data_IF_592718551712
#
_entry.id   IF_592718551712
#
_cell.length_a   1.000
_cell.length_b   1.000
_cell.length_c   1.000
_cell.angle_alpha   90.00
_cell.angle_beta   90.00
_cell.angle_gamma   90.00
#
_symmetry.space_group_name_H-M   'P 1'
#
loop_
_entity.id
_entity.type
_entity.pdbx_description
1 polymer ?
2 water ?
#
# COMPACT_ATOMS: atom_id res chain seq x y z
N UNK A 1 -25.90 8.45 -5.78
CA UNK A 1 -25.09 7.32 -6.21
C UNK A 1 -24.25 7.70 -7.44
N UNK A 2 -24.73 8.70 -8.19
CA UNK A 2 -23.95 9.22 -9.30
C UNK A 2 -22.65 9.83 -8.79
N UNK A 3 -21.57 9.56 -9.50
CA UNK A 3 -20.25 10.05 -9.13
C UNK A 3 -20.03 11.45 -9.68
N UNK A 4 -19.66 12.38 -8.80
CA UNK A 4 -19.33 13.75 -9.16
C UNK A 4 -17.92 14.04 -8.68
N UNK A 5 -17.04 14.45 -9.60
CA UNK A 5 -15.66 14.76 -9.23
C UNK A 5 -15.00 15.51 -10.37
N UNK A 6 -14.02 16.33 -10.00
CA UNK A 6 -13.13 17.01 -10.94
C UNK A 6 -11.73 16.48 -10.75
N UNK A 7 -11.16 15.89 -11.80
CA UNK A 7 -9.84 15.25 -11.74
C UNK A 7 -8.91 16.00 -12.68
N UNK A 8 -7.80 16.48 -12.15
CA UNK A 8 -6.79 17.18 -12.92
C UNK A 8 -5.50 16.37 -12.87
N UNK A 9 -5.02 15.93 -14.03
CA UNK A 9 -3.79 15.14 -14.11
C UNK A 9 -2.59 16.06 -14.29
N UNK A 10 -1.54 15.81 -13.51
CA UNK A 10 -0.28 16.55 -13.61
C UNK A 10 0.79 15.54 -13.99
N UNK A 11 1.27 15.61 -15.23
CA UNK A 11 2.10 14.57 -15.83
C UNK A 11 3.50 15.10 -16.06
N UNK A 12 4.50 14.42 -15.46
CA UNK A 12 5.90 14.68 -15.73
C UNK A 12 6.20 14.44 -17.20
N UNK A 13 6.50 15.51 -17.94
CA UNK A 13 6.82 15.37 -19.34
C UNK A 13 8.28 15.61 -19.64
N UNK A 14 9.12 15.58 -18.60
CA UNK A 14 10.54 15.86 -18.73
C UNK A 14 11.27 14.65 -19.33
N UNK A 15 12.60 14.72 -19.36
CA UNK A 15 13.41 13.59 -19.81
C UNK A 15 13.44 12.47 -18.79
N UNK A 16 12.81 12.64 -17.63
CA UNK A 16 12.65 11.53 -16.69
C UNK A 16 12.00 10.34 -17.38
N UNK A 17 11.07 10.60 -18.29
CA UNK A 17 10.49 9.58 -19.16
C UNK A 17 11.01 9.80 -20.57
N UNK A 18 11.25 8.70 -21.29
CA UNK A 18 11.43 8.81 -22.73
C UNK A 18 10.07 9.13 -23.37
N UNK A 19 10.12 9.52 -24.65
CA UNK A 19 8.89 9.90 -25.32
C UNK A 19 7.89 8.75 -25.37
N UNK A 20 8.38 7.55 -25.69
CA UNK A 20 7.48 6.40 -25.77
C UNK A 20 7.00 5.97 -24.38
N UNK A 21 7.82 6.15 -23.35
CA UNK A 21 7.38 5.90 -21.99
C UNK A 21 6.27 6.88 -21.60
N UNK A 22 6.35 8.12 -22.07
CA UNK A 22 5.29 9.08 -21.80
C UNK A 22 3.97 8.66 -22.43
N UNK A 23 4.04 8.04 -23.62
CA UNK A 23 2.83 7.52 -24.26
C UNK A 23 2.18 6.44 -23.42
N UNK A 24 2.98 5.69 -22.65
CA UNK A 24 2.42 4.69 -21.74
C UNK A 24 1.73 5.36 -20.55
N UNK A 25 2.20 6.53 -20.14
CA UNK A 25 1.51 7.28 -19.10
C UNK A 25 0.16 7.78 -19.61
N UNK A 26 0.12 8.26 -20.86
CA UNK A 26 -1.13 8.72 -21.44
C UNK A 26 -2.13 7.57 -21.57
N UNK A 27 -1.66 6.40 -21.99
CA UNK A 27 -2.54 5.24 -22.06
C UNK A 27 -3.08 4.86 -20.69
N UNK A 28 -2.22 4.93 -19.65
CA UNK A 28 -2.68 4.63 -18.30
C UNK A 28 -3.73 5.64 -17.85
N UNK A 29 -3.52 6.93 -18.14
CA UNK A 29 -4.48 7.96 -17.77
C UNK A 29 -5.80 7.74 -18.51
N UNK A 30 -5.71 7.36 -19.79
CA UNK A 30 -6.92 7.07 -20.56
C UNK A 30 -7.69 5.89 -19.96
N UNK A 31 -6.96 4.83 -19.57
CA UNK A 31 -7.63 3.68 -18.97
C UNK A 31 -8.28 4.05 -17.65
N UNK A 32 -7.64 4.91 -16.86
CA UNK A 32 -8.24 5.37 -15.60
C UNK A 32 -9.55 6.09 -15.88
N UNK A 33 -9.55 7.02 -16.83
CA UNK A 33 -10.75 7.79 -17.14
C UNK A 33 -11.84 6.87 -17.69
N UNK A 34 -11.45 5.90 -18.53
CA UNK A 34 -12.46 5.06 -19.19
C UNK A 34 -13.23 4.21 -18.19
N UNK A 35 -12.58 3.79 -17.11
CA UNK A 35 -13.26 2.93 -16.14
C UNK A 35 -13.88 3.70 -14.98
N UNK A 36 -13.32 4.85 -14.61
CA UNK A 36 -13.88 5.62 -13.50
C UNK A 36 -15.15 6.35 -13.94
N UNK A 37 -15.25 6.68 -15.23
CA UNK A 37 -16.35 7.50 -15.76
C UNK A 37 -17.45 6.56 -16.24
N UNK A 38 -18.40 6.28 -15.37
CA UNK A 38 -19.52 5.42 -15.75
C UNK A 38 -20.62 6.24 -16.43
N UNK A 39 -21.55 5.53 -17.06
CA UNK A 39 -22.66 6.19 -17.75
C UNK A 39 -23.49 7.00 -16.76
N UNK A 40 -23.63 8.29 -17.04
CA UNK A 40 -24.39 9.18 -16.19
C UNK A 40 -23.57 9.89 -15.13
N UNK A 41 -22.29 9.57 -15.00
CA UNK A 41 -21.45 10.25 -14.02
C UNK A 41 -21.16 11.68 -14.46
N UNK A 42 -20.93 12.56 -13.47
CA UNK A 42 -20.60 13.96 -13.70
C UNK A 42 -19.14 14.16 -13.32
N UNK A 43 -18.25 13.74 -14.22
CA UNK A 43 -16.81 13.76 -13.99
C UNK A 43 -16.17 14.64 -15.05
N UNK A 44 -15.43 15.65 -14.60
CA UNK A 44 -14.65 16.50 -15.48
C UNK A 44 -13.18 16.18 -15.32
N UNK A 45 -12.42 16.38 -16.40
CA UNK A 45 -11.00 16.05 -16.41
C UNK A 45 -10.22 17.20 -17.05
N UNK A 46 -9.15 17.62 -16.40
CA UNK A 46 -8.16 18.51 -16.99
C UNK A 46 -6.80 17.87 -16.95
N UNK A 47 -5.86 18.33 -17.76
CA UNK A 47 -4.55 17.69 -17.84
C UNK A 47 -3.46 18.73 -18.01
N UNK A 48 -2.37 18.56 -17.26
CA UNK A 48 -1.21 19.43 -17.31
C UNK A 48 0.03 18.57 -17.48
N UNK A 49 0.83 18.86 -18.49
CA UNK A 49 2.16 18.29 -18.65
C UNK A 49 3.17 19.30 -18.12
N UNK A 50 4.18 18.82 -17.40
CA UNK A 50 5.12 19.73 -16.77
C UNK A 50 6.55 19.22 -16.86
N UNK A 51 7.47 20.17 -17.09
CA UNK A 51 8.89 19.96 -16.88
C UNK A 51 9.31 20.98 -15.84
N UNK A 52 10.27 21.85 -16.15
CA UNK A 52 10.51 23.00 -15.28
C UNK A 52 9.34 23.97 -15.29
N UNK A 53 8.50 23.91 -16.33
CA UNK A 53 7.32 24.75 -16.47
C UNK A 53 6.10 23.89 -16.77
N UNK A 54 4.92 24.33 -16.38
CA UNK A 54 3.69 23.61 -16.73
C UNK A 54 3.12 24.05 -18.06
N UNK A 55 2.42 23.10 -18.71
CA UNK A 55 1.76 23.34 -19.98
C UNK A 55 0.33 22.85 -19.89
N UNK A 56 -0.63 23.76 -20.08
CA UNK A 56 -2.04 23.40 -20.05
C UNK A 56 -2.40 22.65 -21.34
N UNK A 57 -2.78 21.38 -21.20
CA UNK A 57 -3.26 20.63 -22.36
C UNK A 57 -4.77 20.78 -22.54
N UNK A 58 -5.54 20.68 -21.47
CA UNK A 58 -6.94 21.09 -21.49
C UNK A 58 -7.43 21.27 -20.06
N UNK A 59 -8.56 21.96 -19.94
CA UNK A 59 -9.16 22.29 -18.65
C UNK A 59 -10.39 21.43 -18.39
N UNK A 60 -10.83 21.43 -17.13
CA UNK A 60 -12.02 20.68 -16.74
C UNK A 60 -13.23 21.10 -17.57
N UNK A 61 -13.35 22.40 -17.84
CA UNK A 61 -14.49 22.95 -18.57
C UNK A 61 -14.49 22.61 -20.05
N UNK A 62 -13.37 22.12 -20.60
CA UNK A 62 -13.24 22.01 -22.05
C UNK A 62 -14.14 20.92 -22.60
N UNK A 63 -13.96 19.69 -22.14
CA UNK A 63 -14.63 18.53 -22.72
C UNK A 63 -15.65 17.98 -21.73
N UNK A 64 -16.78 17.54 -22.27
CA UNK A 64 -17.96 17.24 -21.49
C UNK A 64 -18.42 15.78 -21.56
N UNK A 65 -17.80 14.97 -22.41
CA UNK A 65 -18.07 13.54 -22.46
C UNK A 65 -16.77 12.78 -22.23
N UNK A 66 -16.90 11.54 -21.78
CA UNK A 66 -15.73 10.70 -21.58
C UNK A 66 -14.95 10.51 -22.89
N UNK A 67 -15.66 10.35 -24.00
CA UNK A 67 -15.00 10.09 -25.27
C UNK A 67 -14.17 11.29 -25.73
N UNK A 68 -14.68 12.51 -25.51
CA UNK A 68 -13.90 13.69 -25.86
C UNK A 68 -12.66 13.81 -24.97
N UNK A 69 -12.80 13.48 -23.68
CA UNK A 69 -11.66 13.53 -22.77
C UNK A 69 -10.59 12.54 -23.21
N UNK A 70 -11.00 11.30 -23.50
CA UNK A 70 -10.04 10.26 -23.87
C UNK A 70 -9.34 10.61 -25.17
N UNK A 71 -10.10 11.13 -26.15
CA UNK A 71 -9.47 11.59 -27.39
C UNK A 71 -8.52 12.76 -27.14
N UNK A 72 -8.86 13.62 -26.17
CA UNK A 72 -7.97 14.73 -25.83
C UNK A 72 -6.68 14.25 -25.19
N UNK A 73 -6.79 13.26 -24.28
CA UNK A 73 -5.60 12.69 -23.66
C UNK A 73 -4.70 12.07 -24.72
N UNK A 74 -5.29 11.33 -25.65
CA UNK A 74 -4.53 10.66 -26.70
C UNK A 74 -4.23 11.60 -27.85
N UNK A 75 -4.08 12.88 -27.55
CA UNK A 75 -3.52 13.86 -28.46
C UNK A 75 -2.36 14.64 -27.86
N UNK A 76 -2.13 14.52 -26.55
CA UNK A 76 -1.02 15.20 -25.90
C UNK A 76 0.29 14.74 -26.51
N UNK A 77 1.16 15.69 -26.82
CA UNK A 77 2.45 15.42 -27.44
C UNK A 77 3.54 15.64 -26.39
N UNK A 78 4.38 14.62 -26.21
CA UNK A 78 5.52 14.72 -25.30
C UNK A 78 6.39 15.89 -25.67
N UNK A 79 6.73 16.72 -24.68
CA UNK A 79 7.48 17.94 -24.91
C UNK A 79 8.89 17.93 -24.33
N UNK A 80 9.21 16.96 -23.48
CA UNK A 80 10.58 16.85 -23.01
C UNK A 80 10.96 17.95 -22.03
N UNK A 81 12.26 18.24 -21.97
CA UNK A 81 12.79 19.24 -21.08
C UNK A 81 13.50 18.61 -19.88
N UNK A 82 14.28 19.44 -19.20
CA UNK A 82 15.04 19.01 -18.02
C UNK A 82 14.48 19.68 -16.77
N UNK A 83 14.76 19.04 -15.63
CA UNK A 83 14.44 19.56 -14.31
C UNK A 83 12.94 19.65 -14.07
N UNK A 84 12.26 18.50 -14.01
CA UNK A 84 10.85 18.48 -13.67
C UNK A 84 10.64 19.09 -12.28
N UNK A 85 9.82 20.14 -12.22
CA UNK A 85 9.53 20.85 -10.98
C UNK A 85 8.08 20.57 -10.60
N UNK A 86 7.89 19.62 -9.69
CA UNK A 86 6.54 19.25 -9.26
C UNK A 86 5.91 20.33 -8.40
N UNK A 87 6.72 21.14 -7.72
CA UNK A 87 6.16 22.24 -6.93
C UNK A 87 5.52 23.29 -7.82
N UNK A 88 6.21 23.68 -8.89
CA UNK A 88 5.63 24.62 -9.85
C UNK A 88 4.42 24.00 -10.53
N UNK A 89 4.45 22.69 -10.78
CA UNK A 89 3.31 22.03 -11.39
C UNK A 89 2.07 22.07 -10.52
N UNK A 90 2.24 21.75 -9.23
CA UNK A 90 1.10 21.77 -8.31
C UNK A 90 0.59 23.19 -8.09
N UNK A 91 1.50 24.16 -7.99
CA UNK A 91 1.08 25.55 -7.81
C UNK A 91 0.29 26.05 -9.01
N UNK A 92 0.65 25.60 -10.21
CA UNK A 92 -0.09 25.97 -11.41
C UNK A 92 -1.51 25.43 -11.35
N UNK A 93 -1.67 24.19 -10.87
CA UNK A 93 -3.01 23.65 -10.65
C UNK A 93 -3.78 24.48 -9.64
N UNK A 94 -3.12 24.89 -8.56
CA UNK A 94 -3.75 25.74 -7.56
C UNK A 94 -4.29 27.02 -8.19
N UNK A 95 -3.53 27.63 -9.08
CA UNK A 95 -3.90 28.94 -9.63
C UNK A 95 -4.85 28.80 -10.81
N UNK A 96 -4.62 27.82 -11.68
CA UNK A 96 -5.24 27.80 -12.99
C UNK A 96 -6.19 26.65 -13.26
N UNK A 97 -6.33 25.71 -12.34
CA UNK A 97 -7.20 24.57 -12.66
C UNK A 97 -8.27 24.32 -11.61
N UNK A 98 -7.93 24.40 -10.33
CA UNK A 98 -8.94 24.26 -9.28
C UNK A 98 -9.57 25.61 -8.93
N UNK A 99 -10.08 26.28 -9.96
CA UNK A 99 -10.77 27.56 -9.81
C UNK A 99 -12.05 27.50 -10.63
N UNK A 100 -13.09 28.28 -10.29
CA UNK A 100 -14.36 28.17 -11.04
C UNK A 100 -14.23 28.48 -12.52
N UNK A 101 -13.44 29.49 -12.89
CA UNK A 101 -13.32 29.89 -14.29
C UNK A 101 -12.70 28.80 -15.15
N UNK A 102 -11.99 27.85 -14.56
CA UNK A 102 -11.47 26.70 -15.29
C UNK A 102 -12.43 25.52 -15.27
N UNK A 103 -13.60 25.67 -14.66
CA UNK A 103 -14.58 24.60 -14.59
C UNK A 103 -14.58 23.82 -13.28
N UNK A 104 -13.74 24.18 -12.32
CA UNK A 104 -13.70 23.46 -11.06
C UNK A 104 -14.94 23.76 -10.23
N UNK A 105 -15.53 22.70 -9.67
CA UNK A 105 -16.68 22.81 -8.78
C UNK A 105 -16.27 22.73 -7.32
N UNK A 106 -15.09 23.25 -6.98
CA UNK A 106 -14.61 23.22 -5.61
C UNK A 106 -15.53 23.98 -4.66
N UNK A 107 -16.24 24.98 -5.17
CA UNK A 107 -17.12 25.77 -4.33
C UNK A 107 -18.37 25.01 -3.90
N UNK A 108 -18.76 23.99 -4.65
CA UNK A 108 -20.00 23.25 -4.40
C UNK A 108 -19.75 21.91 -3.70
N UNK A 109 -18.63 21.79 -2.97
CA UNK A 109 -18.27 20.57 -2.25
C UNK A 109 -18.12 19.36 -3.17
N UNK A 110 -17.87 19.59 -4.44
CA UNK A 110 -17.64 18.50 -5.38
C UNK A 110 -16.20 18.02 -5.20
N UNK A 111 -15.96 16.71 -5.09
CA UNK A 111 -14.61 16.20 -4.87
C UNK A 111 -13.61 16.73 -5.90
N UNK A 112 -12.49 17.23 -5.39
CA UNK A 112 -11.41 17.74 -6.22
C UNK A 112 -10.20 16.84 -6.05
N UNK A 113 -9.66 16.35 -7.17
CA UNK A 113 -8.59 15.36 -7.16
C UNK A 113 -7.47 15.85 -8.06
N UNK A 114 -6.26 15.92 -7.52
CA UNK A 114 -5.05 16.17 -8.28
C UNK A 114 -4.28 14.87 -8.40
N UNK A 115 -4.06 14.42 -9.64
CA UNK A 115 -3.41 13.14 -9.92
C UNK A 115 -2.05 13.43 -10.53
N UNK A 116 -0.99 13.23 -9.73
CA UNK A 116 0.37 13.50 -10.15
C UNK A 116 1.04 12.19 -10.54
N UNK A 117 1.69 12.19 -11.70
CA UNK A 117 2.54 11.09 -12.14
C UNK A 117 3.91 11.67 -12.45
N UNK A 118 4.92 11.27 -11.67
CA UNK A 118 6.26 11.82 -11.78
C UNK A 118 7.27 10.70 -11.92
N UNK A 119 8.31 10.94 -12.71
CA UNK A 119 9.32 9.93 -12.96
C UNK A 119 10.68 10.26 -12.37
N UNK A 120 10.71 11.22 -11.45
CA UNK A 120 11.96 11.62 -10.83
C UNK A 120 11.70 12.62 -9.73
N UNK A 121 12.68 12.72 -8.84
CA UNK A 121 12.55 13.62 -7.69
C UNK A 121 12.47 15.06 -8.16
N UNK A 122 11.54 15.80 -7.57
CA UNK A 122 11.36 17.20 -7.92
C UNK A 122 12.59 18.02 -7.55
N UNK A 123 12.99 18.91 -8.46
CA UNK A 123 14.08 19.84 -8.19
C UNK A 123 13.68 20.91 -7.18
N UNK A 124 12.42 20.94 -6.75
CA UNK A 124 11.95 21.85 -5.73
C UNK A 124 10.92 21.12 -4.88
N UNK A 125 11.09 21.17 -3.56
CA UNK A 125 10.19 20.45 -2.67
C UNK A 125 8.76 20.95 -2.82
N UNK A 126 7.83 20.01 -3.01
CA UNK A 126 6.42 20.32 -3.22
C UNK A 126 5.57 20.03 -1.99
N UNK A 127 6.19 19.82 -0.83
CA UNK A 127 5.45 19.40 0.35
C UNK A 127 4.45 20.46 0.81
N UNK A 128 4.85 21.73 0.81
CA UNK A 128 3.99 22.79 1.32
C UNK A 128 2.83 23.07 0.37
N UNK A 129 3.10 23.07 -0.94
CA UNK A 129 2.04 23.29 -1.90
C UNK A 129 1.04 22.14 -1.88
N UNK A 130 1.53 20.91 -1.76
CA UNK A 130 0.63 19.77 -1.65
C UNK A 130 -0.22 19.87 -0.38
N UNK A 131 0.40 20.23 0.75
CA UNK A 131 -0.36 20.37 1.99
C UNK A 131 -1.40 21.47 1.88
N UNK A 132 -1.06 22.58 1.23
CA UNK A 132 -2.01 23.68 1.07
C UNK A 132 -3.22 23.24 0.24
N UNK A 133 -3.00 22.39 -0.76
CA UNK A 133 -4.10 21.86 -1.54
C UNK A 133 -4.92 20.86 -0.72
N UNK A 134 -4.24 19.99 0.02
CA UNK A 134 -4.94 19.00 0.83
C UNK A 134 -5.84 19.67 1.87
N UNK A 135 -5.34 20.73 2.52
CA UNK A 135 -6.13 21.43 3.53
C UNK A 135 -7.30 22.18 2.90
N UNK A 136 -7.23 22.54 1.63
CA UNK A 136 -8.36 23.15 0.95
C UNK A 136 -9.39 22.12 0.49
N UNK A 137 -9.11 20.84 0.64
CA UNK A 137 -10.02 19.79 0.23
C UNK A 137 -9.64 19.05 -1.03
N UNK A 138 -8.55 19.45 -1.69
CA UNK A 138 -8.07 18.75 -2.88
C UNK A 138 -7.34 17.49 -2.43
N UNK A 139 -7.74 16.34 -2.99
CA UNK A 139 -7.04 15.08 -2.74
C UNK A 139 -5.94 14.91 -3.78
N UNK A 140 -4.70 14.84 -3.32
CA UNK A 140 -3.54 14.77 -4.22
C UNK A 140 -3.10 13.31 -4.30
N UNK A 141 -3.26 12.72 -5.49
CA UNK A 141 -2.76 11.39 -5.77
C UNK A 141 -1.37 11.49 -6.38
N UNK A 142 -0.44 10.66 -5.91
CA UNK A 142 0.94 10.69 -6.36
C UNK A 142 1.38 9.30 -6.77
N UNK A 143 1.87 9.17 -7.99
CA UNK A 143 2.37 7.91 -8.58
C UNK A 143 3.80 8.17 -9.01
N UNK A 144 4.75 7.64 -8.26
CA UNK A 144 6.17 7.80 -8.53
C UNK A 144 6.70 6.71 -9.43
N UNK A 145 7.39 7.08 -10.49
CA UNK A 145 7.95 6.09 -11.44
C UNK A 145 9.49 6.12 -11.42
N UNK A 146 10.11 4.95 -11.27
CA UNK A 146 11.57 4.67 -11.30
C UNK A 146 12.41 5.41 -10.26
N UNK A 147 12.66 6.70 -10.43
CA UNK A 147 13.56 7.44 -9.51
C UNK A 147 12.78 8.24 -8.49
N UNK A 148 11.82 7.62 -7.83
CA UNK A 148 11.02 8.30 -6.78
C UNK A 148 10.99 7.35 -5.59
N UNK A 149 11.33 7.82 -4.41
CA UNK A 149 11.37 6.97 -3.20
C UNK A 149 10.15 7.22 -2.33
N UNK A 150 10.08 6.52 -1.21
CA UNK A 150 8.88 6.63 -0.37
C UNK A 150 8.71 8.04 0.18
N UNK A 151 9.82 8.73 0.49
CA UNK A 151 9.70 10.05 1.10
C UNK A 151 9.23 11.09 0.09
N UNK A 152 9.73 11.03 -1.14
CA UNK A 152 9.30 11.99 -2.15
C UNK A 152 7.84 11.79 -2.52
N UNK A 153 7.40 10.53 -2.67
CA UNK A 153 6.00 10.28 -2.98
C UNK A 153 5.11 10.66 -1.80
N UNK A 154 5.63 10.55 -0.57
CA UNK A 154 4.84 10.92 0.59
C UNK A 154 4.70 12.42 0.75
N UNK A 155 5.65 13.20 0.21
CA UNK A 155 5.54 14.65 0.24
C UNK A 155 4.45 15.14 -0.69
N UNK A 156 4.26 14.47 -1.84
CA UNK A 156 3.28 14.92 -2.81
C UNK A 156 1.88 14.47 -2.43
N UNK A 157 1.73 13.20 -2.06
CA UNK A 157 0.42 12.63 -1.81
C UNK A 157 -0.21 13.22 -0.56
N UNK A 158 -1.55 13.30 -0.57
CA UNK A 158 -2.27 13.81 0.59
C UNK A 158 -2.06 12.93 1.81
N UNK A 159 -2.06 11.62 1.62
CA UNK A 159 -1.84 10.66 2.70
C UNK A 159 -1.23 9.40 2.11
N UNK A 160 -1.08 8.37 2.95
CA UNK A 160 -0.45 7.14 2.49
C UNK A 160 -1.31 6.40 1.49
N UNK A 161 -2.64 6.46 1.63
CA UNK A 161 -3.51 5.72 0.73
C UNK A 161 -3.50 6.27 -0.69
N UNK A 162 -3.05 7.51 -0.88
CA UNK A 162 -2.99 8.13 -2.21
C UNK A 162 -1.57 8.21 -2.74
N UNK A 163 -0.63 7.48 -2.15
CA UNK A 163 0.75 7.42 -2.60
C UNK A 163 1.02 6.06 -3.24
N UNK A 164 1.52 6.08 -4.47
CA UNK A 164 1.82 4.86 -5.21
C UNK A 164 3.22 4.94 -5.80
N UNK A 165 3.78 3.78 -6.11
CA UNK A 165 5.11 3.70 -6.70
C UNK A 165 5.16 2.51 -7.65
N UNK A 166 5.93 2.67 -8.73
CA UNK A 166 6.23 1.59 -9.66
C UNK A 166 7.66 1.74 -10.15
N UNK A 167 8.20 0.64 -10.68
CA UNK A 167 9.56 0.64 -11.19
C UNK A 167 9.70 1.14 -12.61
N UNK A 168 8.63 1.15 -13.39
CA UNK A 168 8.68 1.64 -14.76
C UNK A 168 7.26 1.89 -15.25
N UNK A 169 7.16 2.57 -16.40
CA UNK A 169 5.85 2.96 -16.92
C UNK A 169 5.04 1.74 -17.34
N UNK A 170 5.68 0.63 -17.69
CA UNK A 170 4.90 -0.57 -18.12
C UNK A 170 4.17 -1.21 -16.93
N UNK A 171 4.63 -0.98 -15.71
CA UNK A 171 4.03 -1.53 -14.49
C UNK A 171 2.86 -0.68 -14.00
N UNK A 172 2.68 0.50 -14.55
CA UNK A 172 1.64 1.46 -14.11
C UNK A 172 0.28 0.80 -14.02
N UNK A 173 -0.02 -0.09 -14.95
CA UNK A 173 -1.38 -0.62 -15.02
C UNK A 173 -1.68 -1.68 -13.95
N UNK A 174 -0.68 -2.15 -13.21
CA UNK A 174 -0.98 -3.03 -12.08
C UNK A 174 -1.55 -2.25 -10.90
N UNK A 175 -1.40 -0.93 -10.91
CA UNK A 175 -2.03 -0.08 -9.90
C UNK A 175 -3.48 0.24 -10.23
N UNK A 176 -3.95 -0.10 -11.43
CA UNK A 176 -5.28 0.31 -11.88
C UNK A 176 -6.35 -0.05 -10.86
N UNK A 177 -6.32 -1.29 -10.37
CA UNK A 177 -7.30 -1.73 -9.38
C UNK A 177 -7.21 -0.91 -8.11
N UNK A 178 -5.98 -0.71 -7.60
CA UNK A 178 -5.81 0.02 -6.35
C UNK A 178 -6.12 1.50 -6.52
N UNK A 179 -5.78 2.08 -7.67
CA UNK A 179 -6.02 3.50 -7.89
C UNK A 179 -7.51 3.78 -7.95
N UNK A 180 -8.29 2.90 -8.57
CA UNK A 180 -9.72 3.15 -8.74
C UNK A 180 -10.48 2.98 -7.43
N UNK A 181 -10.10 1.99 -6.61
CA UNK A 181 -10.70 1.88 -5.28
C UNK A 181 -10.42 3.11 -4.45
N UNK A 182 -9.20 3.64 -4.53
CA UNK A 182 -8.87 4.87 -3.82
C UNK A 182 -9.63 6.05 -4.42
N UNK A 183 -9.67 6.15 -5.75
CA UNK A 183 -10.50 7.16 -6.39
C UNK A 183 -11.96 6.99 -5.98
N UNK A 184 -12.42 5.74 -5.87
CA UNK A 184 -13.78 5.47 -5.42
C UNK A 184 -14.01 6.02 -4.02
N UNK A 185 -13.07 5.79 -3.11
CA UNK A 185 -13.19 6.33 -1.76
C UNK A 185 -13.13 7.85 -1.77
N UNK A 186 -12.32 8.43 -2.65
CA UNK A 186 -12.14 9.88 -2.72
C UNK A 186 -13.37 10.60 -3.24
N UNK A 187 -14.35 9.87 -3.77
CA UNK A 187 -15.63 10.46 -4.14
C UNK A 187 -16.73 10.14 -3.15
N UNK A 188 -16.55 9.12 -2.30
CA UNK A 188 -17.51 8.78 -1.28
C UNK A 188 -17.49 9.81 -0.15
N UNK B 1 13.86 1.82 -3.34
CA UNK B 1 13.16 0.70 -3.99
C UNK B 1 11.86 0.37 -3.26
N UNK B 2 10.77 0.33 -4.00
CA UNK B 2 9.48 0.02 -3.42
C UNK B 2 9.44 -1.41 -2.90
N UNK B 3 8.90 -1.58 -1.69
CA UNK B 3 8.86 -2.88 -1.03
C UNK B 3 7.61 -3.64 -1.45
N UNK B 4 7.78 -4.90 -1.84
CA UNK B 4 6.68 -5.80 -2.13
C UNK B 4 6.83 -7.03 -1.26
N UNK B 5 5.79 -7.34 -0.48
CA UNK B 5 5.80 -8.49 0.41
C UNK B 5 4.40 -8.77 0.90
N UNK B 6 4.12 -10.06 1.15
CA UNK B 6 2.87 -10.50 1.76
C UNK B 6 3.20 -11.09 3.12
N UNK B 7 2.65 -10.48 4.18
CA UNK B 7 2.95 -10.86 5.56
C UNK B 7 1.67 -11.38 6.19
N UNK B 8 1.69 -12.62 6.68
CA UNK B 8 0.56 -13.22 7.36
C UNK B 8 0.98 -13.50 8.80
N UNK B 9 0.34 -12.83 9.74
CA UNK B 9 0.61 -13.05 11.15
C UNK B 9 -0.19 -14.23 11.67
N UNK B 10 0.44 -15.03 12.53
CA UNK B 10 -0.21 -16.17 13.19
C UNK B 10 0.00 -15.99 14.69
N UNK B 11 -1.07 -15.60 15.39
CA UNK B 11 -0.98 -15.15 16.77
C UNK B 11 -1.63 -16.18 17.69
N UNK B 12 -0.84 -16.69 18.65
CA UNK B 12 -1.34 -17.53 19.72
C UNK B 12 -2.37 -16.77 20.54
N UNK B 13 -3.63 -17.19 20.47
CA UNK B 13 -4.68 -16.54 21.24
C UNK B 13 -5.20 -17.42 22.35
N UNK B 14 -4.44 -18.45 22.70
CA UNK B 14 -4.84 -19.39 23.73
C UNK B 14 -4.64 -18.76 25.10
N UNK B 15 -4.85 -19.56 26.16
CA UNK B 15 -4.59 -19.09 27.52
C UNK B 15 -3.11 -18.98 27.83
N UNK B 16 -2.23 -19.28 26.87
CA UNK B 16 -0.80 -19.00 27.04
C UNK B 16 -0.59 -17.52 27.31
N UNK B 17 -1.41 -16.67 26.69
CA UNK B 17 -1.45 -15.25 26.99
C UNK B 17 -2.73 -14.93 27.74
N UNK B 18 -2.65 -14.02 28.70
CA UNK B 18 -3.86 -13.39 29.22
C UNK B 18 -4.39 -12.43 28.16
N UNK B 19 -5.65 -12.03 28.34
CA UNK B 19 -6.26 -11.11 27.37
C UNK B 19 -5.46 -9.81 27.28
N UNK B 20 -4.99 -9.30 28.42
CA UNK B 20 -4.22 -8.06 28.43
C UNK B 20 -2.84 -8.26 27.79
N UNK B 21 -2.27 -9.46 27.88
CA UNK B 21 -1.01 -9.73 27.20
C UNK B 21 -1.19 -9.92 25.71
N UNK B 22 -2.32 -10.51 25.29
CA UNK B 22 -2.61 -10.62 23.87
C UNK B 22 -2.77 -9.24 23.24
N UNK B 23 -3.39 -8.31 23.97
CA UNK B 23 -3.52 -6.95 23.46
C UNK B 23 -2.16 -6.30 23.25
N UNK B 24 -1.21 -6.59 24.14
CA UNK B 24 0.16 -6.10 23.95
C UNK B 24 0.78 -6.68 22.70
N UNK B 25 0.48 -7.95 22.39
CA UNK B 25 0.95 -8.55 21.15
C UNK B 25 0.34 -7.83 19.95
N UNK B 26 -0.95 -7.48 20.05
CA UNK B 26 -1.62 -6.77 18.95
C UNK B 26 -1.01 -5.40 18.73
N UNK B 27 -0.71 -4.67 19.81
CA UNK B 27 0.01 -3.41 19.69
C UNK B 27 1.35 -3.62 18.99
N UNK B 28 2.13 -4.58 19.46
CA UNK B 28 3.42 -4.90 18.84
C UNK B 28 3.25 -5.14 17.35
N UNK B 29 2.22 -5.88 16.95
CA UNK B 29 2.01 -6.18 15.54
C UNK B 29 1.63 -4.93 14.76
N UNK B 30 0.79 -4.06 15.35
CA UNK B 30 0.36 -2.86 14.64
C UNK B 30 1.53 -1.89 14.45
N UNK B 31 2.41 -1.80 15.46
CA UNK B 31 3.59 -0.94 15.34
C UNK B 31 4.58 -1.49 14.32
N UNK B 32 4.67 -2.82 14.21
CA UNK B 32 5.49 -3.44 13.16
C UNK B 32 4.97 -3.03 11.79
N UNK B 33 3.66 -3.18 11.58
CA UNK B 33 3.08 -2.83 10.29
C UNK B 33 3.19 -1.32 10.03
N UNK B 34 2.96 -0.51 11.07
CA UNK B 34 3.04 0.93 10.91
C UNK B 34 4.44 1.39 10.52
N UNK B 35 5.47 0.67 10.98
CA UNK B 35 6.84 1.07 10.71
C UNK B 35 7.33 0.57 9.36
N UNK B 36 7.03 -0.69 9.03
CA UNK B 36 7.60 -1.29 7.81
C UNK B 36 6.83 -0.89 6.56
N UNK B 37 5.56 -0.52 6.67
CA UNK B 37 4.76 -0.12 5.52
C UNK B 37 5.00 1.36 5.27
N UNK B 38 5.85 1.66 4.29
CA UNK B 38 6.14 3.03 3.92
C UNK B 38 5.25 3.48 2.76
N UNK B 39 5.29 4.79 2.49
CA UNK B 39 4.48 5.36 1.42
C UNK B 39 4.89 4.80 0.08
N UNK B 40 3.93 4.21 -0.63
CA UNK B 40 4.18 3.62 -1.93
C UNK B 40 4.53 2.15 -1.92
N UNK B 41 4.73 1.56 -0.74
CA UNK B 41 5.05 0.14 -0.67
C UNK B 41 3.83 -0.70 -1.01
N UNK B 42 4.08 -1.87 -1.60
CA UNK B 42 3.04 -2.82 -1.97
C UNK B 42 3.10 -3.98 -0.98
N UNK B 43 2.59 -3.75 0.22
CA UNK B 43 2.61 -4.72 1.31
C UNK B 43 1.19 -5.12 1.62
N UNK B 44 0.90 -6.42 1.57
CA UNK B 44 -0.37 -6.97 2.01
C UNK B 44 -0.17 -7.70 3.34
N UNK B 45 -1.21 -7.69 4.17
CA UNK B 45 -1.13 -8.26 5.50
C UNK B 45 -2.37 -9.12 5.76
N UNK B 46 -2.14 -10.34 6.26
CA UNK B 46 -3.19 -11.17 6.79
C UNK B 46 -2.89 -11.52 8.24
N UNK B 47 -3.91 -12.02 8.94
CA UNK B 47 -3.77 -12.34 10.35
C UNK B 47 -4.65 -13.53 10.71
N UNK B 48 -4.07 -14.46 11.46
CA UNK B 48 -4.79 -15.62 11.97
C UNK B 48 -4.54 -15.73 13.47
N UNK B 49 -5.61 -15.85 14.24
CA UNK B 49 -5.53 -16.18 15.66
C UNK B 49 -5.82 -17.67 15.82
N UNK B 50 -4.99 -18.36 16.60
CA UNK B 50 -5.12 -19.80 16.72
C UNK B 50 -5.04 -20.25 18.17
N UNK B 51 -5.86 -21.25 18.51
CA UNK B 51 -5.69 -22.03 19.72
C UNK B 51 -5.49 -23.47 19.25
N UNK B 52 -6.36 -24.40 19.66
CA UNK B 52 -6.33 -25.73 19.05
C UNK B 52 -6.73 -25.67 17.58
N UNK B 53 -7.44 -24.62 17.17
CA UNK B 53 -7.89 -24.40 15.80
C UNK B 53 -7.55 -22.99 15.38
N UNK B 54 -7.40 -22.76 14.07
CA UNK B 54 -7.15 -21.40 13.58
C UNK B 54 -8.42 -20.66 13.24
N UNK B 55 -8.37 -19.34 13.42
CA UNK B 55 -9.48 -18.45 13.08
C UNK B 55 -8.96 -17.36 12.15
N UNK B 56 -9.57 -17.23 10.98
CA UNK B 56 -9.20 -16.19 10.03
C UNK B 56 -9.76 -14.86 10.49
N UNK B 57 -8.88 -13.91 10.79
CA UNK B 57 -9.35 -12.56 11.11
C UNK B 57 -9.48 -11.71 9.84
N UNK B 58 -8.48 -11.75 8.97
CA UNK B 58 -8.60 -11.17 7.63
C UNK B 58 -7.48 -11.71 6.76
N UNK B 59 -7.71 -11.69 5.45
CA UNK B 59 -6.78 -12.20 4.46
C UNK B 59 -5.97 -11.07 3.84
N UNK B 60 -4.90 -11.46 3.15
CA UNK B 60 -4.04 -10.49 2.47
C UNK B 60 -4.84 -9.58 1.56
N UNK B 61 -5.77 -10.16 0.79
CA UNK B 61 -6.54 -9.43 -0.20
C UNK B 61 -7.58 -8.50 0.40
N UNK B 62 -7.80 -8.54 1.72
CA UNK B 62 -8.96 -7.89 2.29
C UNK B 62 -8.81 -6.38 2.41
N UNK B 63 -7.59 -5.88 2.62
CA UNK B 63 -7.37 -4.46 2.86
C UNK B 63 -6.21 -3.97 2.02
N UNK B 64 -6.42 -2.85 1.32
CA UNK B 64 -5.47 -2.35 0.34
C UNK B 64 -4.61 -1.21 0.84
N UNK B 65 -4.94 -0.63 2.00
CA UNK B 65 -4.15 0.46 2.58
C UNK B 65 -3.61 0.05 3.93
N UNK B 66 -2.47 0.63 4.30
CA UNK B 66 -1.88 0.35 5.62
C UNK B 66 -2.85 0.67 6.75
N UNK B 67 -3.73 1.64 6.50
CA UNK B 67 -4.64 2.12 7.54
C UNK B 67 -5.77 1.14 7.82
N UNK B 68 -6.36 0.61 6.75
CA UNK B 68 -7.36 -0.44 6.90
C UNK B 68 -6.76 -1.66 7.58
N UNK B 69 -5.47 -1.91 7.38
CA UNK B 69 -4.81 -3.03 8.04
C UNK B 69 -4.64 -2.76 9.53
N UNK B 70 -4.10 -1.59 9.88
CA UNK B 70 -3.95 -1.22 11.28
C UNK B 70 -5.32 -1.19 11.97
N UNK B 71 -6.33 -0.66 11.28
CA UNK B 71 -7.69 -0.69 11.81
C UNK B 71 -8.14 -2.12 12.08
N UNK B 72 -7.88 -3.03 11.15
CA UNK B 72 -8.29 -4.42 11.33
C UNK B 72 -7.55 -5.08 12.48
N UNK B 73 -6.25 -4.81 12.62
CA UNK B 73 -5.49 -5.35 13.74
C UNK B 73 -6.08 -4.88 15.06
N UNK B 74 -6.47 -3.60 15.13
CA UNK B 74 -6.99 -3.00 16.36
C UNK B 74 -8.38 -3.50 16.73
N UNK B 75 -9.01 -4.33 15.89
CA UNK B 75 -10.33 -4.86 16.18
C UNK B 75 -10.33 -6.36 16.40
N UNK B 76 -9.17 -7.01 16.40
CA UNK B 76 -9.09 -8.43 16.71
C UNK B 76 -9.42 -8.65 18.18
N UNK B 77 -10.29 -9.62 18.45
CA UNK B 77 -10.77 -9.90 19.80
C UNK B 77 -10.13 -11.19 20.29
N UNK B 78 -9.53 -11.13 21.48
CA UNK B 78 -8.98 -12.32 22.10
C UNK B 78 -10.06 -13.36 22.33
N UNK B 79 -9.82 -14.59 21.89
CA UNK B 79 -10.82 -15.64 21.95
C UNK B 79 -10.49 -16.75 22.94
N UNK B 80 -9.27 -16.78 23.49
CA UNK B 80 -8.97 -17.82 24.44
C UNK B 80 -8.72 -19.16 23.77
N UNK B 81 -8.82 -20.21 24.58
CA UNK B 81 -8.53 -21.56 24.13
C UNK B 81 -7.52 -22.24 25.04
N UNK B 82 -7.72 -23.54 25.30
CA UNK B 82 -6.89 -24.22 26.29
C UNK B 82 -5.50 -24.54 25.75
N UNK B 83 -5.41 -25.02 24.52
CA UNK B 83 -4.15 -25.42 23.93
C UNK B 83 -3.82 -24.54 22.74
N UNK B 84 -2.56 -24.61 22.30
CA UNK B 84 -2.08 -23.89 21.13
C UNK B 84 -1.39 -24.89 20.21
N UNK B 85 -1.96 -25.10 19.04
CA UNK B 85 -1.41 -26.02 18.05
C UNK B 85 -0.81 -25.19 16.92
N UNK B 86 0.49 -24.94 17.00
CA UNK B 86 1.17 -24.15 15.98
C UNK B 86 1.24 -24.90 14.66
N UNK B 87 1.32 -26.23 14.69
CA UNK B 87 1.37 -27.00 13.46
C UNK B 87 0.08 -26.83 12.66
N UNK B 88 -1.07 -26.88 13.33
CA UNK B 88 -2.35 -26.69 12.65
C UNK B 88 -2.44 -25.26 12.11
N UNK B 89 -2.01 -24.27 12.89
CA UNK B 89 -2.06 -22.90 12.43
C UNK B 89 -1.17 -22.65 11.23
N UNK B 90 0.07 -23.16 11.27
CA UNK B 90 0.97 -23.03 10.13
C UNK B 90 0.43 -23.77 8.92
N UNK B 91 -0.11 -24.97 9.12
CA UNK B 91 -0.69 -25.72 8.02
C UNK B 91 -1.89 -24.99 7.42
N UNK B 92 -2.68 -24.34 8.27
CA UNK B 92 -3.79 -23.53 7.79
C UNK B 92 -3.29 -22.40 6.90
N UNK B 93 -2.15 -21.81 7.25
CA UNK B 93 -1.56 -20.74 6.43
C UNK B 93 -1.12 -21.25 5.08
N UNK B 94 -0.49 -22.43 5.05
CA UNK B 94 -0.02 -23.00 3.79
C UNK B 94 -1.16 -23.28 2.83
N UNK B 95 -2.33 -23.66 3.34
CA UNK B 95 -3.43 -24.09 2.49
C UNK B 95 -4.36 -22.93 2.15
N UNK B 96 -4.59 -22.00 3.07
CA UNK B 96 -5.63 -21.00 2.90
C UNK B 96 -5.13 -19.56 2.83
N UNK B 97 -3.86 -19.29 3.10
CA UNK B 97 -3.38 -17.92 3.14
C UNK B 97 -2.27 -17.62 2.14
N UNK B 98 -1.36 -18.56 1.92
CA UNK B 98 -0.31 -18.37 0.92
C UNK B 98 -0.69 -19.00 -0.41
N UNK B 99 -1.90 -18.73 -0.85
CA UNK B 99 -2.43 -19.22 -2.12
C UNK B 99 -2.97 -18.03 -2.90
N UNK B 100 -3.05 -18.10 -4.23
CA UNK B 100 -3.51 -16.92 -5.00
C UNK B 100 -4.90 -16.44 -4.62
N UNK B 101 -5.80 -17.35 -4.22
CA UNK B 101 -7.17 -16.94 -3.93
C UNK B 101 -7.26 -16.04 -2.71
N UNK B 102 -6.35 -16.19 -1.75
CA UNK B 102 -6.33 -15.32 -0.59
C UNK B 102 -5.58 -14.02 -0.83
N UNK B 103 -4.99 -13.83 -2.01
CA UNK B 103 -4.23 -12.64 -2.31
C UNK B 103 -2.73 -12.80 -2.26
N UNK B 104 -2.23 -14.01 -2.07
CA UNK B 104 -0.79 -14.24 -2.00
C UNK B 104 -0.16 -14.18 -3.38
N UNK B 105 0.98 -13.50 -3.47
CA UNK B 105 1.75 -13.41 -4.70
C UNK B 105 2.94 -14.37 -4.68
N UNK B 106 2.78 -15.55 -4.08
CA UNK B 106 3.89 -16.46 -3.87
C UNK B 106 4.52 -16.90 -5.20
N UNK B 107 3.69 -17.23 -6.18
CA UNK B 107 4.20 -17.72 -7.47
C UNK B 107 4.72 -16.59 -8.36
N UNK B 108 4.57 -15.34 -7.95
CA UNK B 108 5.20 -14.21 -8.63
C UNK B 108 6.51 -13.81 -7.98
N UNK B 109 7.06 -14.65 -7.10
CA UNK B 109 8.35 -14.42 -6.43
C UNK B 109 8.32 -13.13 -5.62
N UNK B 110 7.15 -12.73 -5.13
CA UNK B 110 7.07 -11.65 -4.15
C UNK B 110 7.38 -12.23 -2.77
N UNK B 111 8.24 -11.59 -1.98
CA UNK B 111 8.59 -12.14 -0.66
C UNK B 111 7.36 -12.45 0.18
N UNK B 112 7.31 -13.68 0.68
CA UNK B 112 6.23 -14.16 1.53
C UNK B 112 6.77 -14.41 2.93
N UNK B 113 6.06 -13.92 3.94
CA UNK B 113 6.52 -13.98 5.32
C UNK B 113 5.39 -14.50 6.20
N UNK B 114 5.67 -15.54 6.96
CA UNK B 114 4.79 -16.03 8.01
C UNK B 114 5.39 -15.63 9.35
N UNK B 115 4.67 -14.79 10.09
CA UNK B 115 5.15 -14.23 11.35
C UNK B 115 4.37 -14.85 12.50
N UNK B 116 5.02 -15.73 13.25
CA UNK B 116 4.38 -16.47 14.34
C UNK B 116 4.76 -15.86 15.67
N UNK B 117 3.76 -15.58 16.51
CA UNK B 117 3.96 -15.14 17.88
C UNK B 117 3.22 -16.13 18.77
N UNK B 118 3.97 -16.92 19.53
CA UNK B 118 3.39 -17.98 20.34
C UNK B 118 3.91 -17.90 21.75
N UNK B 119 3.04 -18.19 22.72
CA UNK B 119 3.37 -18.10 24.13
C UNK B 119 3.52 -19.42 24.86
N UNK B 120 3.66 -20.54 24.15
CA UNK B 120 3.85 -21.81 24.79
C UNK B 120 4.21 -22.87 23.77
N UNK B 121 4.81 -23.94 24.26
CA UNK B 121 5.21 -25.03 23.38
C UNK B 121 3.99 -25.64 22.71
N UNK B 122 4.09 -25.87 21.40
CA UNK B 122 2.98 -26.40 20.63
C UNK B 122 2.65 -27.82 21.07
N UNK B 123 1.35 -28.15 21.05
CA UNK B 123 0.92 -29.51 21.36
C UNK B 123 1.21 -30.48 20.23
N UNK B 124 1.66 -29.98 19.08
CA UNK B 124 2.08 -30.81 17.95
C UNK B 124 3.30 -30.18 17.31
N UNK B 125 4.27 -31.02 16.96
CA UNK B 125 5.50 -30.54 16.32
C UNK B 125 5.18 -29.89 14.99
N UNK B 126 5.76 -28.71 14.77
CA UNK B 126 5.49 -27.91 13.57
C UNK B 126 6.70 -27.78 12.67
N UNK B 127 7.77 -28.54 12.91
CA UNK B 127 8.97 -28.39 12.10
C UNK B 127 8.76 -28.89 10.68
N UNK B 128 7.85 -29.86 10.48
CA UNK B 128 7.61 -30.37 9.14
C UNK B 128 6.85 -29.37 8.28
N UNK B 129 5.87 -28.68 8.85
CA UNK B 129 5.14 -27.68 8.09
C UNK B 129 5.99 -26.43 7.89
N UNK B 130 6.79 -26.06 8.89
CA UNK B 130 7.72 -24.96 8.71
C UNK B 130 8.74 -25.29 7.62
N UNK B 131 9.18 -26.54 7.58
CA UNK B 131 10.09 -26.97 6.51
C UNK B 131 9.42 -26.86 5.15
N UNK B 132 8.16 -27.27 5.05
CA UNK B 132 7.45 -27.20 3.78
C UNK B 132 7.29 -25.75 3.33
N UNK B 133 6.89 -24.86 4.25
CA UNK B 133 6.77 -23.45 3.91
C UNK B 133 8.11 -22.85 3.55
N UNK B 134 9.15 -23.13 4.34
CA UNK B 134 10.48 -22.60 4.07
C UNK B 134 11.00 -23.04 2.72
N UNK B 135 10.91 -24.34 2.42
CA UNK B 135 11.28 -24.85 1.11
C UNK B 135 10.58 -24.05 0.01
N UNK B 136 9.39 -23.57 0.27
CA UNK B 136 8.54 -22.99 -0.76
C UNK B 136 8.80 -21.51 -1.03
N UNK B 137 9.71 -20.86 -0.30
CA UNK B 137 9.93 -19.43 -0.44
C UNK B 137 9.30 -18.60 0.66
N UNK B 138 8.56 -19.21 1.58
CA UNK B 138 7.94 -18.49 2.69
C UNK B 138 8.94 -18.45 3.83
N UNK B 139 9.34 -17.24 4.22
CA UNK B 139 10.18 -17.05 5.38
C UNK B 139 9.32 -17.06 6.64
N UNK B 140 9.60 -17.99 7.54
CA UNK B 140 8.82 -18.16 8.76
C UNK B 140 9.55 -17.46 9.90
N UNK B 141 8.96 -16.38 10.41
CA UNK B 141 9.43 -15.71 11.61
C UNK B 141 8.73 -16.31 12.82
N UNK B 142 9.49 -16.53 13.90
CA UNK B 142 8.94 -17.10 15.12
C UNK B 142 9.40 -16.26 16.30
N UNK B 143 8.44 -15.72 17.05
CA UNK B 143 8.70 -14.97 18.27
C UNK B 143 8.08 -15.74 19.42
N UNK B 144 8.93 -16.34 20.25
CA UNK B 144 8.49 -17.12 21.41
C UNK B 144 8.45 -16.31 22.69
N UNK B 145 7.33 -16.34 23.38
CA UNK B 145 7.09 -15.63 24.65
C UNK B 145 6.98 -16.63 25.81
N UNK B 146 7.80 -16.47 26.84
CA UNK B 146 7.75 -17.25 28.11
C UNK B 146 8.05 -18.74 27.96
N UNK B 147 7.05 -19.57 27.79
CA UNK B 147 7.24 -21.04 27.78
C UNK B 147 7.68 -21.64 26.44
N UNK B 148 8.65 -21.04 25.78
CA UNK B 148 9.17 -21.57 24.50
C UNK B 148 10.69 -21.45 24.58
N UNK B 149 11.37 -22.55 24.36
CA UNK B 149 12.85 -22.58 24.45
C UNK B 149 13.46 -22.52 23.06
N UNK B 150 14.76 -22.66 23.03
CA UNK B 150 15.58 -22.61 21.81
C UNK B 150 15.19 -23.70 20.81
N UNK B 151 14.79 -24.87 21.28
CA UNK B 151 14.41 -25.95 20.38
C UNK B 151 13.08 -25.67 19.70
N UNK B 152 12.09 -25.23 20.47
CA UNK B 152 10.75 -25.01 19.91
C UNK B 152 10.76 -23.87 18.89
N UNK B 153 11.42 -22.76 19.22
CA UNK B 153 11.44 -21.63 18.31
C UNK B 153 12.26 -21.94 17.07
N UNK B 154 13.25 -22.82 17.19
CA UNK B 154 14.02 -23.20 16.02
C UNK B 154 13.25 -24.09 15.07
N UNK B 155 12.36 -24.93 15.61
CA UNK B 155 11.50 -25.75 14.77
C UNK B 155 10.58 -24.89 13.91
N UNK B 156 10.02 -23.83 14.50
CA UNK B 156 9.08 -22.98 13.78
C UNK B 156 9.83 -22.10 12.78
N UNK B 157 10.88 -21.43 13.24
CA UNK B 157 11.57 -20.45 12.40
C UNK B 157 12.28 -21.13 11.23
N UNK B 158 12.31 -20.43 10.09
CA UNK B 158 12.98 -20.97 8.90
C UNK B 158 14.47 -21.15 9.14
N UNK B 159 15.08 -20.25 9.93
CA UNK B 159 16.50 -20.36 10.27
C UNK B 159 16.73 -19.53 11.53
N UNK B 160 18.00 -19.49 11.96
CA UNK B 160 18.34 -18.80 13.20
C UNK B 160 18.06 -17.30 13.13
N UNK B 161 18.23 -16.70 11.95
CA UNK B 161 18.03 -15.26 11.82
C UNK B 161 16.59 -14.84 12.05
N UNK B 162 15.63 -15.75 11.86
CA UNK B 162 14.22 -15.43 12.02
C UNK B 162 13.62 -16.03 13.28
N UNK B 163 14.44 -16.40 14.25
CA UNK B 163 13.99 -16.95 15.52
C UNK B 163 14.25 -15.93 16.63
N UNK B 164 13.21 -15.62 17.40
CA UNK B 164 13.28 -14.63 18.45
C UNK B 164 12.63 -15.18 19.71
N UNK B 165 13.02 -14.63 20.86
CA UNK B 165 12.50 -15.05 22.15
C UNK B 165 12.42 -13.86 23.09
N UNK B 166 11.40 -13.86 23.95
CA UNK B 166 11.31 -12.94 25.07
C UNK B 166 10.74 -13.68 26.27
N UNK B 167 11.10 -13.20 27.47
CA UNK B 167 10.56 -13.78 28.68
C UNK B 167 9.13 -13.38 29.01
N UNK B 168 8.65 -12.28 28.42
CA UNK B 168 7.29 -11.82 28.63
C UNK B 168 6.96 -10.75 27.60
N UNK B 169 5.67 -10.46 27.46
CA UNK B 169 5.22 -9.54 26.42
C UNK B 169 5.66 -8.11 26.69
N UNK B 170 6.04 -7.78 27.92
CA UNK B 170 6.52 -6.44 28.21
C UNK B 170 7.86 -6.13 27.54
N UNK B 171 8.58 -7.15 27.11
CA UNK B 171 9.86 -6.98 26.44
C UNK B 171 9.75 -7.03 24.92
N UNK B 172 8.54 -7.21 24.37
CA UNK B 172 8.39 -7.30 22.91
C UNK B 172 8.89 -6.03 22.23
N UNK B 173 8.64 -4.87 22.83
CA UNK B 173 9.10 -3.61 22.25
C UNK B 173 10.61 -3.55 22.14
N UNK B 174 11.34 -4.42 22.85
CA UNK B 174 12.79 -4.47 22.72
C UNK B 174 13.23 -5.24 21.48
N UNK B 175 12.44 -6.23 21.05
CA UNK B 175 12.75 -6.98 19.84
C UNK B 175 12.54 -6.18 18.56
N UNK B 176 11.84 -5.05 18.63
CA UNK B 176 11.29 -4.42 17.42
C UNK B 176 12.37 -4.10 16.41
N UNK B 177 13.46 -3.45 16.84
CA UNK B 177 14.53 -3.11 15.91
C UNK B 177 15.18 -4.37 15.33
N UNK B 178 15.37 -5.39 16.17
CA UNK B 178 15.84 -6.68 15.68
C UNK B 178 14.89 -7.24 14.62
N UNK B 179 13.59 -7.18 14.89
CA UNK B 179 12.60 -7.74 13.98
C UNK B 179 12.53 -6.91 12.71
N UNK B 180 12.58 -5.59 12.83
CA UNK B 180 12.47 -4.73 11.65
C UNK B 180 13.68 -4.87 10.74
N UNK B 181 14.87 -5.06 11.31
CA UNK B 181 16.04 -5.31 10.48
C UNK B 181 15.94 -6.64 9.75
N UNK B 182 15.49 -7.68 10.44
CA UNK B 182 15.33 -8.98 9.80
C UNK B 182 14.22 -8.95 8.76
N UNK B 183 13.10 -8.33 9.08
CA UNK B 183 12.02 -8.17 8.12
C UNK B 183 12.51 -7.44 6.87
N UNK B 184 13.29 -6.37 7.06
CA UNK B 184 13.79 -5.60 5.93
C UNK B 184 14.66 -6.46 5.02
N UNK B 185 15.56 -7.24 5.61
CA UNK B 185 16.38 -8.16 4.81
C UNK B 185 15.51 -9.17 4.09
N UNK B 186 14.44 -9.64 4.74
CA UNK B 186 13.55 -10.61 4.11
C UNK B 186 12.85 -10.04 2.88
N UNK B 187 12.75 -8.72 2.76
CA UNK B 187 12.16 -8.09 1.59
C UNK B 187 13.25 -7.46 0.72
#
# INVERSE_FOLDING_TARGET
EKKKADIVFLLDGSINFRRDSFQEVLRFVSEIVDTVYEDGDSIQVGLVQYNSDPTDEFFLKDFSTKRQIIDAINKVVYKGGRHANTKVGLEHLRVNHFVPEAGSRLDQRVPQIAFVITGGKSVEDAQDVSLALTQRGVKVFAVGVRNIDSEEVGKIASNSATAFRVGNVQELSELSEQVLETLHDAMHETLCPGVTDAAK
EKKKADIVFLLDGSINFRRDSFQEVLRFVSEIVDTVYEDGDSIQVGLVQYNSDPTDEFFLKDFSTKRQIIDAINKVVYKGGRHANTKVGLEHLRVNHFVPEAGSRLDQRVPQIAFVITGGKSVEDAQDVSLALTQRGVKVFAVGVRNIDSEEVGKIASNSATAFRVGNVQELSELSEQVLETLHDAMHETLCPGVTDAAK
#
